data_IF_673260074497
#
_entry.id   IF_673260074497
#
_cell.length_a   1.000
_cell.length_b   1.000
_cell.length_c   1.000
_cell.angle_alpha   90.00
_cell.angle_beta   90.00
_cell.angle_gamma   90.00
#
_symmetry.space_group_name_H-M   'P 1'
#
loop_
_entity.id
_entity.type
_entity.pdbx_description
1 polymer ?
#
# COMPACT_ATOMS: atom_id res chain seq x y z
N UNK A 1 -18.10 -1.34 2.08
CA UNK A 1 -19.41 -1.26 1.19
C UNK A 1 -20.27 -2.23 1.45
N UNK A 2 -21.79 -2.12 1.40
CA UNK A 2 -22.72 -3.09 1.43
C UNK A 2 -22.73 -4.00 0.77
N UNK A 3 -21.60 -4.06 -0.72
CA UNK A 3 -21.31 -4.96 -1.51
C UNK A 3 -20.21 -6.09 -0.76
N UNK A 4 -18.90 -5.77 -0.52
CA UNK A 4 -18.46 -6.50 0.35
C UNK A 4 -18.71 -7.03 1.58
N UNK A 5 -20.03 -6.65 2.39
CA UNK A 5 -20.89 -7.72 3.38
C UNK A 5 -21.58 -8.38 3.02
N UNK A 6 -22.55 -8.35 1.72
CA UNK A 6 -23.03 -9.64 0.96
C UNK A 6 -22.51 -10.82 0.41
N UNK A 7 -21.22 -10.15 -0.27
CA UNK A 7 -20.26 -10.97 -0.57
C UNK A 7 -19.68 -11.71 1.03
N UNK A 8 -19.14 -11.04 1.40
CA UNK A 8 -18.50 -12.25 3.14
C UNK A 8 -19.67 -13.09 3.98
N UNK A 9 -20.56 -12.51 3.54
CA UNK A 9 -21.91 -13.38 3.87
C UNK A 9 -22.20 -14.30 2.91
N UNK A 10 -21.86 -14.94 1.58
CA UNK A 10 -22.79 -15.69 0.56
C UNK A 10 -21.55 -16.33 0.05
N UNK A 11 -19.92 -15.93 0.06
CA UNK A 11 -19.07 -16.77 -0.33
C UNK A 11 -18.75 -18.37 0.33
N UNK A 12 -18.16 -19.07 -0.09
CA UNK A 12 -17.83 -20.43 0.35
C UNK A 12 -17.00 -20.33 1.62
N UNK A 13 -16.33 -19.39 1.37
CA UNK A 13 -14.79 -19.53 2.44
C UNK A 13 -13.97 -17.91 2.28
N UNK A 14 -13.48 -17.61 3.63
CA UNK A 14 -12.98 -16.53 3.50
C UNK A 14 -11.70 -16.75 3.50
N UNK A 15 -10.93 -16.40 3.07
CA UNK A 15 -9.33 -16.26 3.39
C UNK A 15 -8.67 -14.88 3.74
N UNK A 16 -8.12 -15.19 5.29
CA UNK A 16 -7.81 -13.69 5.41
C UNK A 16 -6.26 -13.66 6.39
N UNK A 17 -5.85 -12.80 6.24
CA UNK A 17 -4.40 -12.76 6.85
C UNK A 17 -4.14 -12.77 8.16
N UNK A 18 -5.44 -11.77 9.14
CA UNK A 18 -5.47 -12.38 10.51
C UNK A 18 -6.86 -12.63 11.16
N UNK A 19 -7.65 -13.65 11.09
CA UNK A 19 -8.41 -14.19 11.50
C UNK A 19 -9.14 -13.95 12.43
N UNK A 20 -8.32 -12.96 13.72
CA UNK A 20 -8.95 -12.53 14.68
C UNK A 20 -9.09 -11.17 14.40
N UNK A 21 -8.73 -10.07 13.57
CA UNK A 21 -9.41 -8.89 12.65
C UNK A 21 -10.07 -9.33 12.14
N UNK A 22 -10.22 -10.14 11.16
CA UNK A 22 -11.63 -10.14 10.32
C UNK A 22 -12.68 -10.67 11.16
N UNK A 23 -12.95 -11.56 11.94
CA UNK A 23 -14.10 -12.11 13.09
C UNK A 23 -14.29 -10.59 13.40
N UNK A 24 -13.57 -9.65 13.78
CA UNK A 24 -14.38 -8.03 14.47
C UNK A 24 -14.85 -7.73 13.62
N UNK A 25 -14.81 -7.75 12.42
CA UNK A 25 -15.70 -7.23 11.02
C UNK A 25 -16.74 -8.30 11.23
N UNK A 26 -16.79 -8.97 11.07
CA UNK A 26 -17.98 -10.07 10.85
C UNK A 26 -18.59 -10.13 11.92
N UNK A 27 -18.32 -10.24 13.27
CA UNK A 27 -19.32 -9.86 14.67
C UNK A 27 -19.88 -8.65 14.66
N UNK A 28 -19.27 -7.41 13.81
CA UNK A 28 -20.31 -6.12 13.82
C UNK A 28 -21.08 -5.79 12.59
N UNK A 29 -21.20 -7.02 12.21
CA UNK A 29 -21.78 -7.03 10.88
C UNK A 29 -23.01 -8.05 10.80
N UNK A 30 -22.72 -8.86 11.43
CA UNK A 30 -23.43 -10.56 11.67
C UNK A 30 -22.91 -11.41 10.43
N UNK A 31 -22.02 -11.29 10.07
CA UNK A 31 -21.68 -12.12 9.27
C UNK A 31 -21.20 -13.52 9.90
N UNK A 32 -21.51 -14.62 9.15
CA UNK A 32 -21.56 -16.20 9.51
C UNK A 32 -20.86 -16.70 8.52
N UNK A 33 -19.80 -17.13 8.42
CA UNK A 33 -18.78 -17.82 7.88
C UNK A 33 -17.72 -18.20 8.09
N UNK A 34 -16.89 -19.56 6.94
CA UNK A 34 -15.67 -19.98 7.80
C UNK A 34 -14.57 -19.78 7.14
N UNK A 35 -13.68 -19.13 8.45
CA UNK A 35 -11.94 -18.08 8.24
C UNK A 35 -11.24 -19.18 8.07
N UNK A 36 -10.27 -19.38 6.91
CA UNK A 36 -8.44 -19.64 7.19
C UNK A 36 -7.91 -18.40 7.15
N UNK A 37 -6.75 -18.67 8.00
CA UNK A 37 -5.62 -17.88 7.89
C UNK A 37 -5.12 -18.09 6.56
N UNK A 38 -5.03 -16.95 5.79
CA UNK A 38 -3.85 -16.62 4.48
C UNK A 38 -3.20 -15.40 4.43
N UNK A 39 -1.85 -16.00 4.79
CA UNK A 39 -0.83 -14.70 5.29
C UNK A 39 0.69 -14.91 4.21
N UNK A 40 1.20 -14.44 4.21
CA UNK A 40 2.74 -14.12 3.68
C UNK A 40 3.31 -15.69 3.96
N UNK A 41 3.35 -15.59 5.12
CA UNK A 41 4.24 -17.17 5.41
C UNK A 41 3.37 -18.51 5.19
N UNK A 42 1.87 -18.97 4.91
CA UNK A 42 1.53 -19.94 4.56
C UNK A 42 0.44 -19.81 3.35
N UNK A 43 0.63 -18.64 2.40
CA UNK A 43 -0.05 -18.37 1.23
C UNK A 43 0.41 -19.43 0.31
N UNK A 44 1.67 -19.51 0.28
CA UNK A 44 2.63 -20.41 -1.57
C UNK A 44 1.67 -22.09 -0.49
N UNK A 45 1.64 -22.40 0.20
CA UNK A 45 0.79 -23.96 0.89
C UNK A 45 -0.20 -24.11 0.80
N UNK A 46 -0.83 -23.06 0.95
CA UNK A 46 -2.61 -23.18 1.05
C UNK A 46 -3.02 -22.57 -0.21
N UNK A 47 -2.64 -22.07 -1.07
CA UNK A 47 -2.96 -21.99 -2.65
C UNK A 47 -3.27 -22.31 -2.82
N UNK A 48 -2.76 -23.94 -3.35
CA UNK A 48 -3.31 -25.03 -3.97
C UNK A 48 -4.24 -25.52 -3.60
N UNK A 49 -4.46 -25.74 -2.78
CA UNK A 49 -6.22 -26.09 -1.84
C UNK A 49 -7.01 -25.11 -1.78
N UNK A 50 -6.80 -24.03 -1.70
CA UNK A 50 -7.78 -22.87 -2.16
C UNK A 50 -8.52 -23.01 -3.77
N UNK A 51 -6.99 -23.03 -4.87
CA UNK A 51 -7.29 -23.51 -6.15
C UNK A 51 -8.40 -24.34 -6.27
N UNK A 52 -8.16 -25.37 -6.02
CA UNK A 52 -9.14 -26.91 -5.53
C UNK A 52 -10.86 -26.71 -5.60
N UNK A 53 -10.80 -25.96 -4.34
CA UNK A 53 -12.06 -25.25 -3.99
C UNK A 53 -13.04 -24.37 -5.25
N UNK A 54 -12.01 -23.73 -5.52
CA UNK A 54 -12.63 -22.59 -6.78
C UNK A 54 -12.42 -23.37 -8.35
N UNK A 55 -11.72 -24.41 -8.47
CA UNK A 55 -12.01 -25.09 -9.54
C UNK A 55 -13.80 -25.98 -8.88
N UNK A 56 -14.09 -26.22 -8.03
CA UNK A 56 -14.96 -27.37 -7.78
C UNK A 56 -16.01 -26.29 -7.72
N UNK A 57 -16.02 -25.00 -8.69
CA UNK A 57 -17.31 -23.77 -8.45
C UNK A 57 -17.59 -23.19 -6.76
N UNK A 58 -16.54 -23.21 -6.21
CA UNK A 58 -16.76 -22.87 -4.54
C UNK A 58 -16.09 -20.95 -5.04
N UNK A 59 -16.29 -20.57 -4.33
CA UNK A 59 -16.50 -18.94 -4.28
C UNK A 59 -15.52 -18.80 -2.97
N UNK A 60 -14.46 -17.99 -3.21
CA UNK A 60 -13.68 -17.46 -1.94
C UNK A 60 -13.65 -16.03 -2.23
N UNK A 61 -13.15 -15.18 -0.75
CA UNK A 61 -13.01 -13.84 -0.58
C UNK A 61 -11.75 -13.69 -0.01
N UNK A 62 -10.88 -13.11 -0.39
CA UNK A 62 -9.85 -12.60 0.02
C UNK A 62 -9.62 -11.37 1.11
N UNK A 63 -9.25 -11.53 1.83
CA UNK A 63 -9.09 -10.30 2.77
C UNK A 63 -7.77 -9.88 3.66
N UNK A 64 -7.54 -8.83 3.45
CA UNK A 64 -6.17 -8.43 4.40
C UNK A 64 -6.62 -7.56 5.68
N UNK A 65 -5.64 -7.18 6.27
CA UNK A 65 -5.99 -6.56 7.67
C UNK A 65 -6.11 -4.95 7.42
N UNK A 66 -5.34 -4.53 6.52
CA UNK A 66 -5.54 -3.22 6.07
C UNK A 66 -5.46 -2.88 4.87
N UNK A 67 -6.21 -1.88 4.29
CA UNK A 67 -6.36 -1.93 2.57
C UNK A 67 -6.62 -2.57 1.43
N UNK A 68 -6.33 -2.88 0.44
CA UNK A 68 -6.52 -3.54 -0.48
C UNK A 68 -5.62 -4.85 -0.69
N UNK A 69 -6.25 -6.38 -0.35
CA UNK A 69 -5.59 -7.77 -0.59
C UNK A 69 -4.74 -7.66 -1.97
N UNK A 70 -3.30 -8.21 -2.43
CA UNK A 70 -2.62 -8.30 -2.95
C UNK A 70 -1.53 -6.91 -3.32
N UNK A 71 -2.17 -5.63 -2.77
CA UNK A 71 -1.61 -4.71 -2.87
C UNK A 71 -0.26 -4.40 -1.12
N UNK A 72 1.10 -5.33 -1.65
CA UNK A 72 1.73 -5.18 -0.54
C UNK A 72 1.42 -6.37 0.44
N UNK A 73 0.56 -6.93 0.38
CA UNK A 73 -0.53 -7.97 1.02
C UNK A 73 -0.30 -9.07 0.46
N UNK A 74 -0.71 -10.23 1.30
CA UNK A 74 -1.26 -11.57 0.67
C UNK A 74 -1.84 -12.30 -0.33
N UNK A 75 -2.05 -12.83 -2.02
CA UNK A 75 -3.37 -12.83 -2.69
C UNK A 75 -2.63 -12.40 -4.04
N UNK A 76 -1.82 -12.30 -4.39
CA UNK A 76 -0.86 -12.04 -5.55
C UNK A 76 -1.17 -13.12 -6.25
N UNK A 77 -0.27 -14.67 -5.89
CA UNK A 77 -0.15 -15.64 -6.47
C UNK A 77 -1.29 -16.47 -6.70
N UNK A 78 -2.08 -16.30 -5.77
CA UNK A 78 -3.22 -16.33 -5.92
C UNK A 78 -4.63 -16.54 -6.88
N UNK A 79 -4.34 -14.91 -7.19
CA UNK A 79 -5.07 -14.47 -8.12
C UNK A 79 -4.53 -14.60 -9.59
N UNK A 80 -3.37 -14.51 -9.61
CA UNK A 80 -2.62 -14.86 -11.04
C UNK A 80 -2.67 -16.53 -11.24
N UNK A 81 -2.58 -17.55 -10.41
CA UNK A 81 -2.88 -18.71 -10.15
C UNK A 81 -4.53 -19.12 -10.56
N UNK A 82 -5.57 -18.78 -10.07
CA UNK A 82 -6.98 -18.19 -10.24
C UNK A 82 -7.08 -18.03 -11.80
N UNK A 83 -6.98 -17.17 -12.00
CA UNK A 83 -7.17 -16.65 -13.33
C UNK A 83 -6.68 -17.62 -14.34
N UNK A 84 -5.21 -17.68 -14.62
CA UNK A 84 -4.76 -18.76 -15.38
C UNK A 84 -5.28 -19.76 -15.68
N UNK A 85 -6.41 -20.38 -14.64
CA UNK A 85 -6.99 -21.40 -14.86
C UNK A 85 -8.56 -21.01 -15.13
N UNK A 86 -8.96 -19.49 -15.52
CA UNK A 86 -10.27 -19.37 -15.76
C UNK A 86 -11.35 -18.83 -15.27
N UNK A 87 -10.97 -18.97 -13.69
CA UNK A 87 -11.42 -18.63 -12.46
C UNK A 87 -11.81 -16.76 -12.74
N UNK A 88 -13.15 -16.85 -12.18
CA UNK A 88 -13.47 -15.21 -12.37
C UNK A 88 -12.71 -14.89 -11.28
N UNK A 89 -12.52 -13.37 -11.38
CA UNK A 89 -11.89 -12.73 -10.28
C UNK A 89 -12.09 -11.36 -10.06
N UNK A 90 -13.03 -11.26 -9.02
CA UNK A 90 -14.17 -9.64 -9.15
C UNK A 90 -12.97 -8.80 -7.60
N UNK A 91 -12.70 -7.89 -8.05
CA UNK A 91 -12.41 -6.61 -7.15
C UNK A 91 -13.58 -5.84 -6.56
N UNK A 92 -13.42 -6.19 -5.53
CA UNK A 92 -14.57 -4.84 -4.61
C UNK A 92 -13.92 -3.95 -3.82
N UNK A 93 -14.05 -2.42 -4.61
CA UNK A 93 -13.26 -1.28 -4.26
C UNK A 93 -13.29 -0.99 -2.50
N UNK A 94 -11.93 -0.79 -2.17
CA UNK A 94 -11.88 -0.50 -0.58
C UNK A 94 -11.38 0.42 -0.41
N UNK A 95 -10.94 0.92 1.13
CA UNK A 95 -9.72 1.89 1.10
C UNK A 95 -8.38 1.40 0.63
N UNK A 96 -7.79 1.96 0.19
CA UNK A 96 -6.43 2.01 -0.67
C UNK A 96 -5.74 3.38 0.41
N UNK A 97 -4.42 2.61 0.87
CA UNK A 97 -3.79 4.18 2.19
C UNK A 97 -2.98 4.60 0.79
N UNK A 98 -2.11 4.38 -0.44
CA UNK A 98 -1.15 4.68 -1.42
C UNK A 98 -2.76 6.09 -2.01
N UNK A 99 -3.64 5.41 -2.95
CA UNK A 99 -4.35 6.68 -3.40
C UNK A 99 -4.61 7.23 -2.71
N UNK A 100 -5.29 7.14 -1.24
CA UNK A 100 -5.18 8.24 -0.12
C UNK A 100 -4.51 8.95 0.06
N UNK A 101 -3.13 8.74 0.56
CA UNK A 101 -2.09 10.11 0.48
C UNK A 101 -1.73 10.73 -0.61
N UNK A 102 -1.88 9.75 -2.12
CA UNK A 102 -1.47 10.76 -3.39
C UNK A 102 -2.85 11.68 -3.20
N UNK A 103 -4.47 11.25 -3.44
CA UNK A 103 -4.97 12.74 -3.08
C UNK A 103 -4.82 13.78 -2.05
N UNK A 104 -4.41 13.20 -1.07
CA UNK A 104 -4.46 14.11 -0.03
C UNK A 104 -2.97 15.08 0.09
N UNK A 105 -2.41 14.63 -0.62
CA UNK A 105 -0.67 15.19 -1.07
C UNK A 105 -0.78 16.94 -1.75
N UNK A 106 -2.03 16.84 -2.70
CA UNK A 106 -1.84 17.69 -3.80
C UNK A 106 -1.16 17.84 -5.15
N UNK A 107 -0.51 16.38 -5.06
CA UNK A 107 0.51 16.05 -5.47
C UNK A 107 0.13 15.81 -7.31
N UNK A 108 0.80 15.96 -8.72
CA UNK A 108 0.35 15.44 -9.37
C UNK A 108 -0.25 13.88 -9.33
N UNK A 109 -1.26 13.86 -9.99
CA UNK A 109 -1.89 12.41 -9.77
C UNK A 109 -2.28 11.69 -11.10
N UNK A 110 -1.90 12.24 -12.10
CA UNK A 110 -2.76 11.85 -13.43
C UNK A 110 -1.83 10.17 -14.00
N UNK A 111 -0.27 10.40 -13.57
CA UNK A 111 0.58 9.47 -13.58
C UNK A 111 1.22 9.73 -12.41
N UNK A 112 1.33 8.25 -12.16
CA UNK A 112 2.54 8.03 -10.75
C UNK A 112 3.24 7.03 -10.66
N UNK A 113 3.72 6.51 -9.93
CA UNK A 113 4.29 4.96 -9.62
C UNK A 113 4.40 4.77 -7.99
N UNK A 114 3.75 3.11 -8.13
CA UNK A 114 3.56 3.08 -6.32
C UNK A 114 5.03 2.06 -6.53
N UNK A 115 5.63 1.63 -5.44
CA UNK A 115 7.14 1.33 -4.78
C UNK A 115 6.68 0.09 -4.03
N UNK A 116 5.51 0.80 -3.23
CA UNK A 116 5.62 0.33 -2.41
C UNK A 116 6.62 0.29 -1.32
N UNK A 117 6.91 -1.14 -0.42
CA UNK A 117 8.24 -1.10 0.73
C UNK A 117 9.46 -1.23 -0.11
N UNK A 118 10.46 -0.13 -0.08
CA UNK A 118 11.99 -0.46 -0.58
C UNK A 118 12.57 -1.31 -0.07
N UNK A 119 13.20 -2.42 -0.92
CA UNK A 119 14.37 -3.46 -0.79
C UNK A 119 14.78 -3.43 0.57
N UNK A 120 15.36 -3.98 1.33
CA UNK A 120 16.35 -4.27 2.68
C UNK A 120 17.72 -4.16 2.38
N UNK A 121 17.84 -4.99 1.20
CA UNK A 121 19.26 -5.09 0.41
C UNK A 121 19.51 -3.76 -0.56
N UNK A 122 20.44 -3.50 0.24
CA UNK A 122 21.52 -1.70 -0.37
C UNK A 122 21.57 -1.37 -1.68
N UNK A 123 21.91 -2.49 -2.38
CA UNK A 123 22.41 -2.25 -3.66
C UNK A 123 20.58 -1.84 -4.83
N UNK A 124 20.15 -2.58 -4.21
CA UNK A 124 18.31 -2.64 -5.25
C UNK A 124 17.61 -1.25 -4.65
N UNK A 125 17.78 -1.33 -2.90
CA UNK A 125 17.66 0.35 -2.25
C UNK A 125 17.84 1.23 -3.02
N UNK A 126 18.88 1.28 -3.35
CA UNK A 126 19.86 2.51 -3.95
C UNK A 126 19.68 2.35 -5.64
N UNK A 127 19.32 1.50 -6.02
CA UNK A 127 18.87 1.51 -7.64
C UNK A 127 17.70 2.60 -7.53
N UNK A 128 16.48 1.95 -6.64
CA UNK A 128 14.92 2.34 -7.01
C UNK A 128 14.94 4.08 -6.31
N UNK A 129 16.08 4.74 -5.39
CA UNK A 129 16.26 6.18 -4.80
C UNK A 129 16.86 6.62 -5.97
N UNK A 130 17.88 6.11 -6.21
CA UNK A 130 18.16 6.60 -7.79
C UNK A 130 16.49 6.83 -8.95
N UNK A 131 16.41 6.07 -8.95
CA UNK A 131 14.92 6.43 -10.04
C UNK A 131 14.23 7.08 -9.54
N UNK A 132 13.69 7.10 -8.23
CA UNK A 132 13.06 8.01 -7.69
C UNK A 132 13.60 9.76 -8.02
N UNK A 133 14.71 9.57 -8.07
CA UNK A 133 15.53 11.58 -7.61
C UNK A 133 15.20 11.68 -9.28
N UNK A 134 15.43 10.56 -10.40
CA UNK A 134 15.15 11.12 -11.60
C UNK A 134 13.92 11.11 -12.50
N UNK A 135 12.75 10.75 -11.64
CA UNK A 135 11.34 10.26 -12.23
C UNK A 135 10.65 11.83 -12.34
N UNK A 136 10.05 11.71 -13.41
CA UNK A 136 9.18 12.59 -13.33
C UNK A 136 7.57 12.66 -13.32
N UNK A 137 7.21 11.62 -12.60
CA UNK A 137 6.37 11.22 -11.75
C UNK A 137 6.21 11.38 -10.36
N UNK A 138 4.92 11.37 -9.69
CA UNK A 138 4.69 10.89 -8.55
C UNK A 138 5.42 10.01 -7.67
N UNK A 139 6.05 9.62 -6.84
CA UNK A 139 5.74 8.21 -6.54
C UNK A 139 5.68 7.63 -4.98
N UNK A 140 4.92 6.92 -5.17
CA UNK A 140 4.70 6.67 -3.61
C UNK A 140 4.96 5.62 -3.10
N UNK A 141 5.59 5.78 -1.77
CA UNK A 141 5.85 4.47 -1.21
C UNK A 141 5.16 3.79 0.32
N UNK A 142 5.14 3.18 0.56
CA UNK A 142 5.02 2.86 2.29
C UNK A 142 6.14 2.40 2.62
N UNK A 143 6.58 2.94 3.80
CA UNK A 143 7.33 2.65 5.44
C UNK A 143 6.82 2.52 6.38
N UNK A 144 8.02 1.36 7.49
CA UNK A 144 7.42 1.49 8.79
C UNK A 144 8.21 2.18 9.69
N UNK A 145 7.75 2.94 10.92
CA UNK A 145 8.27 3.83 11.95
C UNK A 145 9.48 4.02 12.41
N UNK A 146 10.07 2.65 12.08
CA UNK A 146 11.33 2.37 12.68
C UNK A 146 12.65 3.02 11.62
N UNK A 147 11.54 3.03 10.25
CA UNK A 147 12.53 3.38 9.25
C UNK A 147 12.72 4.71 8.63
N UNK A 148 11.66 5.17 8.64
CA UNK A 148 11.15 6.59 8.58
C UNK A 148 12.14 7.26 8.55
N UNK A 149 13.17 7.76 9.86
CA UNK A 149 14.07 8.72 9.38
C UNK A 149 15.31 8.42 8.19
N UNK A 150 15.31 7.08 8.34
CA UNK A 150 16.33 6.53 7.39
C UNK A 150 16.09 6.83 5.99
N UNK A 151 14.80 6.60 5.71
CA UNK A 151 14.28 7.13 4.40
C UNK A 151 14.16 8.57 3.93
N UNK A 152 14.00 9.38 4.80
CA UNK A 152 13.89 10.24 4.37
C UNK A 152 15.31 10.84 4.22
N UNK A 153 16.58 10.51 5.51
CA UNK A 153 17.58 11.19 5.25
C UNK A 153 18.41 10.52 3.74
N UNK A 154 18.05 9.39 3.03
CA UNK A 154 18.18 9.13 1.90
C UNK A 154 17.58 9.52 0.97
N UNK A 155 16.09 9.81 0.97
CA UNK A 155 15.63 10.95 0.18
C UNK A 155 16.38 12.37 -0.49
N UNK A 156 16.60 12.70 0.98
CA UNK A 156 17.53 14.17 1.06
C UNK A 156 18.73 13.92 0.16
N UNK A 157 19.24 12.99 0.05
CA UNK A 157 21.11 12.52 0.17
C UNK A 157 20.89 12.45 -1.79
N UNK A 158 19.45 11.56 -2.33
CA UNK A 158 19.24 11.51 -3.59
C UNK A 158 18.55 12.13 -4.23
N UNK A 159 17.57 12.73 -3.72
CA UNK A 159 16.57 14.08 -4.31
C UNK A 159 16.54 15.61 -3.80
N UNK A 160 17.64 15.34 -3.09
CA UNK A 160 17.91 16.67 -2.53
C UNK A 160 16.76 17.40 -1.61
N UNK A 161 17.00 18.24 -0.43
CA UNK A 161 16.16 18.53 0.75
C UNK A 161 15.30 19.82 0.48
N UNK A 162 15.05 19.81 -1.30
CA UNK A 162 13.75 21.06 -1.11
C UNK A 162 12.98 19.94 -2.04
N UNK A 163 12.66 18.82 -2.41
CA UNK A 163 12.37 17.98 -2.96
C UNK A 163 10.96 17.90 -2.00
N UNK A 164 9.81 18.83 -2.69
CA UNK A 164 8.32 18.27 -2.00
C UNK A 164 7.98 16.88 -1.82
N UNK A 165 7.77 16.59 -0.40
CA UNK A 165 7.46 15.13 -0.09
C UNK A 165 6.22 15.90 0.75
N UNK A 166 4.87 14.13 0.87
CA UNK A 166 4.04 14.00 2.45
C UNK A 166 4.25 13.20 2.92
N UNK A 167 4.42 13.05 4.08
CA UNK A 167 4.00 11.73 4.65
C UNK A 167 2.90 11.98 5.64
N UNK A 168 2.00 10.64 5.35
CA UNK A 168 0.77 10.51 5.66
C UNK A 168 0.98 9.25 6.79
N UNK A 169 0.66 9.85 7.95
CA UNK A 169 0.57 8.64 9.39
C UNK A 169 -0.82 8.22 9.59
N UNK A 170 -1.28 7.21 9.70
CA UNK A 170 -2.32 6.46 10.30
C UNK A 170 -3.22 7.01 9.52
N UNK A 171 -3.78 7.09 8.35
CA UNK A 171 -4.90 7.31 7.55
C UNK A 171 -6.15 6.58 7.78
N UNK A 172 -7.32 7.51 7.70
CA UNK A 172 -8.51 6.58 8.33
C UNK A 172 -9.04 6.48 9.82
N UNK A 173 -7.85 6.50 10.66
CA UNK A 173 -7.38 5.98 12.27
C UNK A 173 -7.51 7.40 12.98
N UNK A 174 -7.95 7.40 14.56
CA UNK A 174 -7.40 8.25 15.58
C UNK A 174 -6.07 9.24 15.32
N UNK A 175 -5.81 8.67 15.13
CA UNK A 175 -4.08 9.73 14.95
C UNK A 175 -3.62 9.87 13.26
N UNK A 176 -4.66 10.15 12.83
CA UNK A 176 -4.73 10.74 11.26
C UNK A 176 -3.91 11.54 11.33
N UNK A 177 -2.27 11.97 10.23
CA UNK A 177 -1.51 13.26 10.59
C UNK A 177 -0.98 12.96 9.06
N UNK A 178 -1.01 14.36 8.04
CA UNK A 178 -0.58 14.17 7.29
C UNK A 178 0.61 15.53 7.01
N UNK A 179 1.50 15.38 7.17
CA UNK A 179 3.14 16.01 6.94
C UNK A 179 4.02 16.59 5.90
N UNK A 180 3.87 17.49 5.38
CA UNK A 180 4.14 17.69 3.84
C UNK A 180 4.77 18.86 3.43
N UNK A 181 5.47 19.19 2.70
CA UNK A 181 6.16 20.35 2.23
C UNK A 181 7.97 19.85 1.14
N UNK A 182 8.73 20.04 1.97
CA UNK A 182 9.75 19.54 1.61
C UNK A 182 10.61 18.42 2.08
N UNK A 183 11.61 17.54 2.09
CA UNK A 183 12.18 17.06 2.51
C UNK A 183 13.00 17.26 4.00
N UNK A 184 13.48 18.33 3.91
CA UNK A 184 14.31 18.97 5.29
C UNK A 184 13.23 19.40 5.95
N UNK A 185 11.71 20.02 5.82
CA UNK A 185 11.09 20.42 7.18
C UNK A 185 10.96 18.89 7.45
N UNK A 186 10.00 18.10 6.67
CA UNK A 186 9.32 16.95 7.32
C UNK A 186 10.16 16.13 8.01
N UNK A 187 11.71 16.22 7.29
CA UNK A 187 12.67 15.33 8.13
C UNK A 187 12.97 16.00 9.72
N UNK A 188 12.98 17.44 9.81
CA UNK A 188 13.29 18.08 11.42
C UNK A 188 11.69 17.69 11.75
N UNK A 189 11.03 17.86 11.52
CA UNK A 189 9.50 17.16 11.91
C UNK A 189 9.58 16.55 12.81
N UNK A 190 9.73 14.90 12.28
CA UNK A 190 10.08 13.95 13.15
C UNK A 190 11.47 13.50 13.82
N UNK A 191 12.60 14.20 13.52
CA UNK A 191 13.49 13.81 14.46
C UNK A 191 13.20 13.82 15.81
N UNK A 192 14.02 13.31 16.60
CA UNK A 192 14.16 13.03 17.68
C UNK A 192 12.46 12.64 18.43
N UNK A 193 11.12 12.47 17.64
CA UNK A 193 10.11 11.95 18.02
C UNK A 193 9.48 10.10 17.74
N UNK A 194 9.39 10.17 18.82
CA UNK A 194 8.28 8.56 18.50
C UNK A 194 7.27 8.66 17.45
N UNK A 195 7.74 7.58 16.54
CA UNK A 195 7.07 7.71 15.43
C UNK A 195 6.40 5.91 15.67
N UNK A 196 4.98 6.21 15.39
CA UNK A 196 3.90 4.98 15.39
C UNK A 196 2.93 5.41 14.27
N UNK A 197 2.32 3.71 13.82
CA UNK A 197 1.18 3.50 13.02
C UNK A 197 2.03 3.39 11.45
N UNK A 198 1.31 3.25 10.40
CA UNK A 198 1.17 2.64 9.83
C UNK A 198 1.41 4.08 8.56
N UNK A 199 2.68 4.11 7.78
CA UNK A 199 3.37 5.20 7.10
C UNK A 199 2.89 5.36 5.59
N UNK A 200 2.54 5.85 4.93
CA UNK A 200 2.48 6.31 3.61
C UNK A 200 3.28 7.56 2.99
N UNK A 201 4.05 7.78 1.80
CA UNK A 201 5.10 8.42 1.52
C UNK A 201 4.58 8.55 0.26
N UNK A 202 4.20 9.97 0.01
CA UNK A 202 3.92 10.72 -1.21
C UNK A 202 5.69 11.67 -2.02
N UNK A 203 6.63 11.47 -2.58
CA UNK A 203 7.46 12.25 -3.23
C UNK A 203 7.13 12.88 -4.58
N UNK A 204 7.35 13.81 -4.49
CA UNK A 204 6.76 15.02 -6.27
C UNK A 204 8.03 14.59 -6.56
N UNK A 205 7.77 14.50 -8.22
CA UNK A 205 8.36 14.74 -9.59
C UNK A 205 9.48 15.57 -9.85
N UNK A 206 10.69 15.16 -10.23
CA UNK A 206 11.66 16.48 -10.63
C UNK A 206 11.44 17.18 -11.48
N UNK A 207 10.97 18.15 -11.36
CA UNK A 207 10.34 19.06 -12.22
C UNK A 207 12.15 20.19 -12.81
N UNK A 208 12.41 19.37 -14.00
CA UNK A 208 13.14 19.58 -15.06
C UNK A 208 12.73 21.51 -15.33
N UNK A 209 13.32 22.32 -14.30
CA UNK A 209 13.14 23.74 -14.93
C UNK A 209 13.44 24.04 -16.32
N UNK A 210 12.76 24.05 -17.14
CA UNK A 210 13.61 25.27 -18.46
C UNK A 210 13.82 25.63 -17.84
N UNK A 211 15.18 26.73 -18.54
CA UNK A 211 15.29 28.04 -18.33
C UNK A 211 14.27 29.30 -18.58
N UNK A 212 13.96 29.37 -18.02
CA UNK A 212 12.96 30.91 -18.59
C UNK A 212 13.79 31.47 -19.55
N UNK A 213 14.27 31.52 -20.92
CA UNK A 213 14.62 32.42 -21.54
C UNK A 213 13.31 33.35 -21.62
N UNK A 214 13.89 34.39 -20.47
CA UNK A 214 13.39 36.14 -20.86
C UNK A 214 13.13 36.43 -21.78
N UNK A 215 12.40 36.28 -22.76
CA UNK A 215 12.42 37.17 -24.37
C UNK A 215 12.42 38.63 -23.72
N UNK A 216 13.11 39.35 -24.41
CA UNK A 216 13.66 40.65 -24.21
C UNK A 216 13.18 41.42 -25.79
#
# INVERSE_FOLDING_TARGET
SSRAINILKNVFLIACEDTRQTKKIMNKFGIKNNLISFNKNNSFKKTPSLIDELMDGKSIAVVSDAGMPSICDPGEDLVCKARSLGVDIICIPGPCAAIAALVSSGMPSSKFIFEGFLPKKQSDRKRILLEISNNEKTTILFESPQRLIKLLRELKEFCGGEREIQVSREITKKFEEHIGNNINEVLEFFEGKIILGEITIAVSYTHLTLPTTEYV
#
